data_IF_260873326747
#
_entry.id   IF_260873326747
#
_cell.length_a   1.000
_cell.length_b   1.000
_cell.length_c   1.000
_cell.angle_alpha   90.00
_cell.angle_beta   90.00
_cell.angle_gamma   90.00
#
_symmetry.space_group_name_H-M   'P 1'
#
loop_
_entity.id
_entity.type
_entity.pdbx_description
1 polymer ?
#
# COMPACT_ATOMS: atom_id res chain seq x y z
N UNK A 1 -34.69 -4.26 -0.40
CA UNK A 1 -34.04 -5.58 0.34
C UNK A 1 -34.60 -6.54 0.32
N UNK A 2 -34.20 -7.40 -1.09
CA UNK A 2 -34.89 -8.97 -1.28
C UNK A 2 -34.55 -9.76 -0.31
N UNK A 3 -34.83 -11.01 0.08
CA UNK A 3 -34.28 -11.64 0.58
C UNK A 3 -32.76 -12.56 0.34
N UNK A 4 -32.38 -12.25 -0.84
CA UNK A 4 -31.21 -12.82 -1.56
C UNK A 4 -30.19 -11.47 -1.30
N UNK A 5 -30.50 -10.29 -1.55
CA UNK A 5 -29.59 -8.98 -1.37
C UNK A 5 -28.90 -9.21 0.72
N UNK A 6 -30.26 -9.77 1.20
CA UNK A 6 -29.95 -9.75 2.54
C UNK A 6 -28.98 -10.98 2.89
N UNK A 7 -28.93 -12.67 2.19
CA UNK A 7 -28.42 -13.10 2.69
C UNK A 7 -27.16 -13.17 1.86
N UNK A 8 -26.87 -12.40 0.53
CA UNK A 8 -25.82 -12.20 -0.51
C UNK A 8 -24.74 -11.20 0.60
N UNK A 9 -25.05 -9.90 1.01
CA UNK A 9 -24.58 -9.22 2.47
C UNK A 9 -24.04 -9.78 3.49
N UNK A 10 -25.10 -10.46 3.92
CA UNK A 10 -24.89 -11.57 5.04
C UNK A 10 -23.56 -12.73 4.61
N UNK A 11 -23.23 -13.31 3.50
CA UNK A 11 -22.63 -14.10 3.09
C UNK A 11 -21.26 -13.31 3.03
N UNK A 12 -21.14 -12.33 2.40
CA UNK A 12 -20.19 -11.07 1.74
C UNK A 12 -19.46 -10.62 3.50
N UNK A 13 -20.34 -9.91 4.35
CA UNK A 13 -19.59 -9.90 5.82
C UNK A 13 -18.80 -11.03 6.19
N UNK A 14 -19.35 -12.07 5.98
CA UNK A 14 -18.61 -13.33 6.93
C UNK A 14 -17.68 -13.77 6.26
N UNK A 15 -17.78 -13.42 4.76
CA UNK A 15 -16.43 -13.92 3.95
C UNK A 15 -15.23 -12.98 4.09
N UNK A 16 -15.42 -11.58 4.56
CA UNK A 16 -14.89 -10.81 4.51
C UNK A 16 -13.89 -10.67 6.23
N UNK A 17 -14.93 -10.60 6.99
CA UNK A 17 -14.62 -11.36 8.75
C UNK A 17 -13.94 -12.46 8.99
N UNK A 18 -14.10 -14.03 7.80
CA UNK A 18 -12.85 -14.60 8.17
C UNK A 18 -11.67 -14.65 7.39
N UNK A 19 -12.04 -13.76 6.19
CA UNK A 19 -10.08 -13.05 6.06
C UNK A 19 -9.67 -12.61 6.79
N UNK A 20 -10.68 -11.20 7.64
CA UNK A 20 -10.00 -10.48 8.11
C UNK A 20 -9.50 -11.19 9.45
N UNK A 21 -10.26 -12.22 10.36
CA UNK A 21 -9.96 -12.78 11.73
C UNK A 21 -9.19 -14.37 11.61
N UNK A 22 -8.87 -14.61 9.62
CA UNK A 22 -7.41 -16.30 9.58
C UNK A 22 -6.56 -15.05 9.28
N UNK A 23 -6.45 -14.21 8.05
CA UNK A 23 -5.07 -14.48 7.77
C UNK A 23 -4.31 -12.88 7.91
N UNK A 24 -5.50 -12.00 8.41
CA UNK A 24 -4.92 -10.79 8.85
C UNK A 24 -4.38 -10.96 10.66
N UNK A 25 -4.68 -11.53 11.27
CA UNK A 25 -4.77 -12.03 12.46
C UNK A 25 -3.56 -12.94 12.63
N UNK A 26 -3.23 -13.50 11.71
CA UNK A 26 -2.42 -14.40 11.49
C UNK A 26 -1.00 -13.57 11.25
N UNK A 27 -0.98 -13.34 10.49
CA UNK A 27 0.08 -12.00 9.75
C UNK A 27 0.64 -11.27 10.75
N UNK A 28 -0.63 -10.19 11.29
CA UNK A 28 -0.14 -9.64 12.61
C UNK A 28 0.67 -10.74 13.82
N UNK A 29 0.00 -11.50 14.39
CA UNK A 29 0.91 -12.24 14.91
C UNK A 29 2.62 -12.99 14.25
N UNK A 30 2.65 -12.95 12.78
CA UNK A 30 3.55 -13.51 12.76
C UNK A 30 4.64 -12.24 12.61
N UNK A 31 3.96 -11.25 12.12
CA UNK A 31 4.77 -10.03 11.92
C UNK A 31 5.45 -9.71 13.72
N UNK A 32 4.84 -9.38 14.05
CA UNK A 32 4.97 -9.18 16.03
C UNK A 32 6.23 -9.88 16.44
N UNK A 33 5.81 -11.41 15.96
CA UNK A 33 6.59 -11.90 16.75
C UNK A 33 8.28 -12.15 15.62
N UNK A 34 8.14 -11.82 14.70
CA UNK A 34 9.24 -11.67 13.39
C UNK A 34 10.15 -10.42 14.42
N UNK A 35 9.31 -9.46 14.12
CA UNK A 35 9.96 -8.00 15.05
C UNK A 35 10.97 -8.41 15.77
N UNK A 36 9.76 -9.02 17.13
CA UNK A 36 10.55 -8.72 18.76
C UNK A 36 11.64 -10.16 18.75
N UNK A 37 11.53 -11.46 17.95
CA UNK A 37 13.31 -12.19 17.42
C UNK A 37 13.93 -11.62 16.96
N UNK A 38 13.41 -10.81 16.02
CA UNK A 38 14.21 -9.62 14.89
C UNK A 38 15.12 -8.94 16.09
N UNK A 39 14.62 -8.58 17.11
CA UNK A 39 14.99 -7.20 17.62
C UNK A 39 16.37 -7.86 18.93
N UNK A 40 15.66 -8.81 19.23
CA UNK A 40 16.39 -9.34 20.42
C UNK A 40 17.94 -10.14 19.72
N UNK A 41 17.53 -11.03 18.50
CA UNK A 41 19.10 -11.58 17.84
C UNK A 41 20.11 -10.31 17.44
N UNK A 42 19.19 -9.44 17.01
CA UNK A 42 20.56 -7.92 16.50
C UNK A 42 20.90 -7.21 17.72
N UNK A 43 20.38 -7.03 18.95
CA UNK A 43 20.58 -6.57 20.15
C UNK A 43 22.13 -7.71 21.02
N UNK A 44 21.74 -8.93 20.94
CA UNK A 44 22.60 -9.81 21.23
C UNK A 44 23.84 -10.03 20.28
N UNK A 45 23.61 -10.14 18.91
CA UNK A 45 24.92 -9.87 17.92
C UNK A 45 26.34 -8.95 17.63
N UNK A 46 25.21 -7.47 17.95
CA UNK A 46 25.72 -6.55 18.09
C UNK A 46 25.41 -5.29 18.43
N UNK A 47 25.37 -5.29 19.25
CA UNK A 47 24.80 -3.70 19.94
C UNK A 47 25.01 -2.01 18.74
N UNK A 48 26.47 -1.89 18.31
CA UNK A 48 26.87 -0.74 17.62
C UNK A 48 25.97 -0.72 16.37
N UNK A 49 25.78 -1.60 15.53
CA UNK A 49 25.45 -2.31 14.19
C UNK A 49 23.50 -2.27 14.49
N UNK A 50 23.18 -2.53 15.58
CA UNK A 50 21.57 -2.35 16.02
C UNK A 50 21.48 -1.07 16.23
N UNK A 51 22.07 0.05 16.71
CA UNK A 51 21.45 1.35 17.03
C UNK A 51 21.74 2.39 15.44
N UNK A 52 22.92 2.01 14.18
CA UNK A 52 22.70 2.14 13.02
C UNK A 52 21.30 1.96 12.76
N UNK A 53 21.13 0.82 12.39
CA UNK A 53 19.89 0.20 12.17
C UNK A 53 18.46 0.64 12.75
N UNK A 54 18.29 0.59 13.64
CA UNK A 54 17.49 1.21 14.94
C UNK A 54 17.17 2.77 14.44
N UNK A 55 18.25 3.62 14.37
CA UNK A 55 17.91 5.20 13.34
C UNK A 55 17.32 5.18 11.88
N UNK A 56 17.71 3.83 11.13
CA UNK A 56 17.38 3.76 9.59
C UNK A 56 15.99 3.83 9.87
N UNK A 57 15.90 3.01 10.74
CA UNK A 57 14.07 2.59 10.80
C UNK A 57 12.99 3.52 10.82
N UNK A 58 13.14 4.06 12.11
CA UNK A 58 12.05 5.70 11.94
C UNK A 58 12.21 6.19 10.54
N UNK A 59 13.44 6.25 10.30
CA UNK A 59 13.29 7.16 8.55
C UNK A 59 12.84 6.22 7.18
N UNK A 60 12.97 4.88 7.53
CA UNK A 60 12.05 4.25 6.32
C UNK A 60 10.40 4.09 6.67
N UNK A 61 9.88 4.17 8.22
CA UNK A 61 8.99 4.14 8.40
C UNK A 61 8.30 5.51 8.12
N UNK A 62 8.80 7.11 8.36
CA UNK A 62 8.41 8.31 7.84
C UNK A 62 8.09 7.82 6.89
N UNK A 63 8.80 7.41 5.68
CA UNK A 63 9.07 7.47 4.22
C UNK A 63 7.94 6.50 3.77
N UNK A 64 7.35 5.11 4.16
CA UNK A 64 6.86 4.67 4.10
C UNK A 64 5.17 4.92 4.40
N UNK A 65 5.00 5.69 5.64
CA UNK A 65 3.71 6.27 5.92
C UNK A 65 3.24 7.48 4.96
N UNK A 66 4.18 8.49 4.79
CA UNK A 66 3.86 9.21 3.98
C UNK A 66 3.34 8.80 2.41
N UNK A 67 4.16 7.65 1.87
CA UNK A 67 3.74 7.34 0.55
C UNK A 67 2.37 6.51 1.01
N UNK A 68 2.42 5.79 1.66
CA UNK A 68 1.09 4.82 1.93
C UNK A 68 -0.01 5.93 2.21
N UNK A 69 0.10 7.25 3.02
CA UNK A 69 -0.98 8.25 3.00
C UNK A 69 -1.05 9.05 1.91
N UNK A 70 -0.36 9.11 0.80
CA UNK A 70 -0.64 9.64 -0.45
C UNK A 70 -1.32 8.67 -1.12
N UNK A 71 -0.98 7.21 -1.06
CA UNK A 71 -1.49 6.18 -1.68
C UNK A 71 -2.69 6.01 -1.37
N UNK A 72 -3.40 5.95 0.13
CA UNK A 72 -4.79 5.87 0.18
C UNK A 72 -5.63 7.11 0.43
N UNK A 73 -5.24 8.51 -0.06
CA UNK A 73 -5.38 9.74 -0.40
C UNK A 73 -5.99 9.92 -2.21
N UNK A 74 -5.21 9.31 -2.42
CA UNK A 74 -5.13 8.95 -4.18
C UNK A 74 -6.12 8.34 -4.74
N UNK A 75 -6.43 6.88 -3.87
CA UNK A 75 -7.31 5.88 -4.59
C UNK A 75 -8.55 5.99 -3.59
N UNK A 76 -8.66 7.07 -2.68
CA UNK A 76 -10.21 7.80 -1.76
C UNK A 76 -11.00 8.66 -3.44
N UNK A 77 -9.93 9.58 -3.70
CA UNK A 77 -10.51 10.62 -4.97
C UNK A 77 -10.56 9.59 -6.44
N UNK A 78 -9.78 8.43 -6.33
CA UNK A 78 -9.88 7.64 -7.14
C UNK A 78 -11.36 7.32 -7.08
N UNK A 79 -12.08 6.62 -6.14
CA UNK A 79 -13.35 6.06 -5.94
C UNK A 79 -14.55 7.17 -6.12
N UNK A 80 -14.35 8.34 -5.54
CA UNK A 80 -15.16 9.41 -5.57
C UNK A 80 -15.49 10.15 -7.24
N UNK A 81 -14.04 9.89 -7.88
CA UNK A 81 -14.77 10.73 -9.15
C UNK A 81 -15.17 9.24 -10.05
N UNK A 82 -14.99 7.96 -9.55
CA UNK A 82 -15.56 7.10 -10.27
C UNK A 82 -16.88 6.57 -9.83
N UNK A 83 -17.33 6.91 -8.79
CA UNK A 83 -18.60 7.09 -8.22
C UNK A 83 -19.61 7.90 -8.53
N UNK A 84 -18.86 9.66 -8.73
CA UNK A 84 -20.00 10.20 -9.87
C UNK A 84 -19.85 10.01 -10.93
N UNK A 85 -19.19 9.53 -11.24
CA UNK A 85 -19.24 8.95 -13.18
C UNK A 85 -20.75 7.97 -13.52
N UNK A 86 -19.99 6.92 -12.72
CA UNK A 86 -21.51 5.70 -12.37
C UNK A 86 -22.76 6.26 -11.75
N UNK A 87 -22.82 7.34 -11.05
CA UNK A 87 -24.30 8.09 -10.69
C UNK A 87 -24.51 8.39 -12.28
N UNK A 88 -24.00 9.31 -12.82
CA UNK A 88 -24.27 9.36 -13.92
C UNK A 88 -24.66 8.73 -15.46
N UNK A 89 -23.95 7.53 -15.00
CA UNK A 89 -24.00 6.69 -16.03
C UNK A 89 -25.64 5.98 -15.60
N UNK A 90 -25.44 5.34 -14.61
CA UNK A 90 -27.13 4.85 -13.97
C UNK A 90 -27.87 5.63 -14.40
N UNK A 91 -28.17 6.91 -13.73
CA UNK A 91 -29.34 8.16 -14.69
C UNK A 91 -30.01 7.93 -15.77
N UNK A 92 -28.71 7.72 -16.86
CA UNK A 92 -28.62 8.14 -18.32
C UNK A 92 -29.34 6.40 -18.49
N UNK A 93 -29.14 5.28 -18.18
CA UNK A 93 -29.75 4.12 -18.46
C UNK A 93 -31.14 4.06 -17.42
N UNK A 94 -30.97 4.63 -16.44
CA UNK A 94 -32.76 4.27 -15.87
C UNK A 94 -33.82 5.56 -16.59
N UNK A 95 -33.13 6.41 -17.11
CA UNK A 95 -33.68 7.35 -17.68
C UNK A 95 -33.76 6.97 -19.62
N UNK A 96 -33.49 5.90 -19.87
CA UNK A 96 -33.08 5.49 -21.16
C UNK A 96 -34.30 5.66 -22.21
N UNK A 97 -35.66 6.03 -21.28
CA UNK A 97 -36.69 6.01 -22.80
C UNK A 97 -37.48 6.88 -22.58
N UNK A 98 -36.69 8.51 -21.66
CA UNK A 98 -37.24 9.59 -22.13
C UNK A 98 -35.70 10.15 -22.80
N UNK A 99 -35.00 9.39 -22.82
CA UNK A 99 -33.75 10.49 -23.89
C UNK A 99 -34.05 9.85 -24.91
N UNK A 100 -34.23 8.51 -25.35
CA UNK A 100 -34.77 8.04 -26.73
C UNK A 100 -36.18 8.86 -27.03
N UNK A 101 -37.06 9.16 -25.79
CA UNK A 101 -37.75 10.25 -26.75
C UNK A 101 -38.11 11.23 -27.52
N UNK A 102 -37.08 12.04 -26.50
CA UNK A 102 -36.48 13.15 -26.65
C UNK A 102 -35.73 13.88 -28.19
N UNK A 103 -35.05 12.30 -28.70
CA UNK A 103 -34.05 12.16 -29.64
C UNK A 103 -32.69 12.83 -29.12
N UNK A 104 -32.45 12.66 -27.82
CA UNK A 104 -31.24 13.30 -26.56
C UNK A 104 -30.01 12.23 -27.04
N UNK A 105 -29.95 11.27 -27.72
CA UNK A 105 -28.91 10.70 -28.21
C UNK A 105 -27.72 11.03 -28.10
N UNK A 106 -27.36 11.87 -29.12
CA UNK A 106 -26.32 12.51 -29.59
C UNK A 106 -25.44 13.17 -27.91
N UNK A 107 -26.39 13.99 -27.23
CA UNK A 107 -25.94 14.61 -25.88
C UNK A 107 -25.81 13.91 -24.84
N UNK A 108 -26.04 13.28 -24.66
CA UNK A 108 -25.83 11.87 -23.83
C UNK A 108 -24.53 10.82 -24.05
N UNK A 109 -23.93 10.78 -25.04
CA UNK A 109 -22.93 10.55 -26.03
C UNK A 109 -21.99 11.79 -25.57
N UNK A 110 -21.96 12.64 -25.46
CA UNK A 110 -21.25 13.82 -25.93
C UNK A 110 -20.77 13.83 -24.23
N UNK A 111 -21.90 13.87 -23.32
CA UNK A 111 -21.76 14.09 -22.23
C UNK A 111 -21.27 12.58 -21.05
N UNK A 112 -21.20 11.72 -22.09
CA UNK A 112 -20.45 10.29 -21.67
C UNK A 112 -19.06 10.11 -21.92
N UNK A 113 -18.70 11.19 -23.03
CA UNK A 113 -17.69 10.99 -23.59
C UNK A 113 -16.43 12.00 -22.67
N UNK A 114 -17.64 13.01 -22.22
CA UNK A 114 -16.74 13.68 -21.27
C UNK A 114 -16.58 13.87 -19.93
N UNK A 115 -17.52 12.64 -19.28
CA UNK A 115 -16.71 11.68 -18.26
C UNK A 115 -16.14 10.73 -18.07
N UNK A 116 -15.57 10.33 -19.39
CA UNK A 116 -14.41 9.24 -19.54
C UNK A 116 -13.72 9.97 -19.77
N UNK A 117 -13.80 10.74 -20.11
CA UNK A 117 -12.10 11.53 -20.81
C UNK A 117 -11.82 12.31 -19.67
N UNK A 118 -12.41 12.90 -18.30
CA UNK A 118 -12.69 13.06 -17.41
C UNK A 118 -11.46 12.05 -16.24
N UNK A 119 -12.33 10.87 -16.10
CA UNK A 119 -11.79 9.82 -15.33
C UNK A 119 -10.70 9.21 -16.32
N UNK A 120 -10.50 8.91 -17.15
CA UNK A 120 -9.08 8.66 -17.87
C UNK A 120 -8.07 9.69 -17.44
N UNK A 121 -8.43 10.88 -17.50
CA UNK A 121 -7.36 12.06 -17.05
C UNK A 121 -6.68 11.83 -15.39
N UNK A 122 -7.68 11.63 -15.00
CA UNK A 122 -7.82 11.00 -13.15
C UNK A 122 -6.91 10.01 -12.72
N UNK A 123 -7.43 8.80 -13.47
CA UNK A 123 -6.80 7.43 -13.62
C UNK A 123 -5.29 7.69 -13.86
N UNK A 124 -4.63 8.42 -14.89
CA UNK A 124 -3.18 8.68 -15.32
C UNK A 124 -2.91 9.44 -14.44
N UNK A 125 -3.27 10.75 -13.54
CA UNK A 125 -2.60 11.10 -12.75
C UNK A 125 -2.29 10.61 -11.68
N UNK A 126 -3.24 9.68 -11.27
CA UNK A 126 -2.86 8.77 -10.01
C UNK A 126 -1.94 7.66 -10.35
N UNK A 127 -1.82 7.17 -11.66
CA UNK A 127 -0.99 5.93 -11.91
C UNK A 127 0.34 6.70 -11.89
N UNK A 128 0.73 7.79 -12.05
CA UNK A 128 2.19 8.85 -12.15
C UNK A 128 2.53 8.96 -10.30
N UNK A 129 1.32 9.58 -9.73
CA UNK A 129 1.88 9.66 -8.30
C UNK A 129 1.85 8.46 -7.43
N UNK A 130 1.36 7.35 -7.81
CA UNK A 130 1.15 5.98 -6.96
C UNK A 130 2.52 5.10 -7.93
N UNK A 131 2.52 5.28 -8.86
CA UNK A 131 4.07 4.97 -9.52
C UNK A 131 5.53 5.66 -8.60
N UNK A 132 5.52 6.92 -8.67
CA UNK A 132 6.65 8.12 -8.23
C UNK A 132 6.68 7.59 -6.83
N UNK A 133 5.34 7.06 -5.80
CA UNK A 133 4.94 7.01 -4.44
C UNK A 133 5.98 5.56 -4.33
N UNK A 134 5.70 4.32 -4.74
CA UNK A 134 6.00 3.40 -4.67
C UNK A 134 7.23 3.13 -5.05
N UNK A 135 8.14 4.05 -6.26
CA UNK A 135 9.09 4.11 -6.40
C UNK A 135 10.04 5.04 -5.14
N UNK A 136 9.88 5.77 -4.93
CA UNK A 136 10.34 6.49 -3.85
C UNK A 136 10.51 5.46 -2.75
N UNK A 137 9.57 4.98 -2.42
CA UNK A 137 10.07 4.52 -1.44
C UNK A 137 10.31 2.89 -1.38
N UNK A 138 10.68 2.50 -2.52
CA UNK A 138 12.04 1.70 -2.95
C UNK A 138 13.43 2.24 -3.09
N UNK A 139 13.15 3.10 -3.57
CA UNK A 139 14.99 4.01 -3.60
C UNK A 139 15.23 4.08 -2.07
N UNK A 140 14.48 5.10 -1.29
CA UNK A 140 14.56 5.09 0.39
C UNK A 140 15.33 3.70 0.59
N UNK A 141 14.68 2.72 0.36
CA UNK A 141 14.79 1.27 1.26
C UNK A 141 16.67 0.99 0.77
N UNK A 142 16.51 0.58 -0.43
CA UNK A 142 17.86 0.28 -1.04
C UNK A 142 18.89 0.97 -1.01
N UNK A 143 18.83 2.43 -0.95
CA UNK A 143 19.61 3.25 -0.32
C UNK A 143 19.85 3.06 1.27
N UNK A 144 19.23 2.95 2.26
CA UNK A 144 19.16 2.25 3.84
C UNK A 144 20.15 1.22 3.68
N UNK A 145 19.63 0.31 2.76
CA UNK A 145 20.13 -1.03 3.24
C UNK A 145 22.14 -0.78 2.55
N UNK A 146 22.19 -0.24 1.31
CA UNK A 146 23.59 0.34 1.24
C UNK A 146 24.36 0.96 2.21
N UNK A 147 23.61 2.05 3.14
CA UNK A 147 24.26 2.69 4.18
C UNK A 147 24.49 1.44 5.36
N UNK A 148 23.47 0.56 5.58
CA UNK A 148 23.77 -0.27 6.39
C UNK A 148 24.74 -1.34 6.05
N UNK A 149 24.97 -1.81 5.15
CA UNK A 149 26.30 -2.18 4.35
C UNK A 149 27.38 -1.77 4.51
N UNK A 150 27.60 -0.31 4.21
CA UNK A 150 28.79 0.39 4.30
C UNK A 150 29.17 0.38 5.22
N UNK A 151 28.23 0.68 7.04
CA UNK A 151 28.82 0.83 8.33
C UNK A 151 29.10 -0.33 8.76
N UNK A 152 28.15 -1.54 8.46
CA UNK A 152 28.25 -2.93 8.57
C UNK A 152 29.95 -3.18 8.37
N UNK A 153 30.56 -2.38 7.11
CA UNK A 153 32.15 -2.92 6.30
C UNK A 153 33.14 -2.43 7.13
N UNK A 154 32.58 -0.88 7.89
CA UNK A 154 33.46 -0.25 8.65
C UNK A 154 33.72 -0.42 9.72
N UNK A 155 32.63 -0.91 10.77
CA UNK A 155 32.43 -1.91 11.55
C UNK A 155 33.15 -3.28 11.98
N UNK A 156 33.57 -4.12 10.63
CA UNK A 156 34.35 -5.11 10.55
C UNK A 156 36.00 -4.91 10.83
N UNK A 157 36.03 -3.34 10.07
CA UNK A 157 38.18 -3.50 10.01
C UNK A 157 37.85 -2.41 11.11
N UNK A 158 37.04 -1.57 11.63
CA UNK A 158 37.78 -0.79 13.37
C UNK A 158 37.18 -1.64 14.49
N UNK A 159 36.44 -2.73 14.38
CA UNK A 159 36.32 -3.35 15.68
C UNK A 159 36.32 -4.90 15.63
N UNK A 160 36.62 -5.44 14.63
CA UNK A 160 37.03 -7.10 14.19
C UNK A 160 35.31 -7.29 14.10
N UNK A 161 34.87 -7.02 14.00
CA UNK A 161 33.29 -8.08 13.71
C UNK A 161 33.44 -8.80 12.28
N UNK A 162 32.94 -10.06 13.10
CA UNK A 162 32.80 -11.25 11.65
C UNK A 162 31.96 -10.60 11.05
N UNK A 163 31.86 -11.01 9.50
CA UNK A 163 31.13 -10.24 8.72
C UNK A 163 29.58 -11.40 8.63
N UNK A 164 29.58 -12.75 9.16
CA UNK A 164 28.57 -13.22 9.34
C UNK A 164 28.08 -13.01 10.54
N UNK A 165 28.16 -12.03 11.43
CA UNK A 165 27.65 -11.22 12.54
C UNK A 165 26.35 -10.26 12.14
N UNK A 166 27.20 -9.47 10.71
CA UNK A 166 26.50 -8.22 10.00
C UNK A 166 25.33 -9.00 9.02
N UNK A 167 25.77 -10.18 8.52
CA UNK A 167 24.63 -11.01 7.21
C UNK A 167 23.56 -11.61 8.15
N UNK A 168 23.96 -12.12 9.42
CA UNK A 168 22.60 -12.14 10.56
C UNK A 168 22.01 -11.30 11.07
N UNK A 169 22.33 -9.92 11.07
CA UNK A 169 22.00 -8.84 11.50
C UNK A 169 21.13 -7.96 10.42
N UNK A 170 21.91 -8.22 9.60
CA UNK A 170 21.25 -7.79 8.06
C UNK A 170 19.77 -8.52 8.11
N UNK A 171 19.71 -10.13 7.95
CA UNK A 171 18.73 -11.04 7.54
C UNK A 171 17.67 -10.71 8.75
N UNK A 172 18.10 -10.79 10.19
CA UNK A 172 17.16 -10.60 11.57
C UNK A 172 16.25 -9.21 11.06
N UNK A 173 17.04 -8.25 10.47
CA UNK A 173 16.04 -6.90 10.13
C UNK A 173 15.25 -6.97 9.19
N UNK A 174 15.79 -7.52 8.21
CA UNK A 174 14.69 -7.83 6.56
C UNK A 174 13.58 -8.68 7.06
N UNK A 175 14.02 -10.01 8.29
CA UNK A 175 12.66 -11.11 8.44
C UNK A 175 12.20 -9.96 9.24
N UNK A 176 12.63 -9.30 10.30
CA UNK A 176 11.74 -8.39 11.08
C UNK A 176 10.79 -7.11 10.47
N UNK A 177 11.58 -6.71 9.14
CA UNK A 177 10.51 -5.19 8.70
C UNK A 177 9.92 -5.83 7.61
N UNK A 178 10.02 -7.24 7.40
CA UNK A 178 8.41 -7.54 6.42
C UNK A 178 7.46 -8.48 6.98
#
# INVERSE_FOLDING_TARGET
MTTGEAVSRMSSDTVMIQDALGEKAGKLVQLTSAFLGGFIIAFTKGWLLTLAMLTSLPLIAIAGAVSAQLLTRVSSKRLTSYSDAADTVELTIGSIRTVVSFNGEKKAIEMYNKFIKNAYRTVVEEGLVSGFGMGSVFCIIFSSYGLAFWYGGKLIIDKGYTGGKIITVLFAVLTGAT
#
